data_IF_221163601235
#
_entry.id   IF_221163601235
#
_cell.length_a   1.000
_cell.length_b   1.000
_cell.length_c   1.000
_cell.angle_alpha   90.00
_cell.angle_beta   90.00
_cell.angle_gamma   90.00
#
_symmetry.space_group_name_H-M   'P 1'
#
loop_
_entity.id
_entity.type
_entity.pdbx_description
1 polymer ?
#
# COMPACT_ATOMS: atom_id res chain seq x y z
N UNK A 1 -23.19 0.01 -13.29
CA UNK A 1 -23.52 1.30 -14.61
C UNK A 1 -23.70 2.89 -13.39
N UNK A 2 -24.12 2.58 -12.54
CA UNK A 2 -24.58 3.65 -11.15
C UNK A 2 -23.31 4.03 -10.68
N UNK A 3 -22.73 3.35 -10.15
CA UNK A 3 -22.01 3.45 -9.50
C UNK A 3 -20.51 4.81 -10.33
N UNK A 4 -20.45 4.54 -11.54
CA UNK A 4 -19.61 5.23 -12.05
C UNK A 4 -20.20 6.53 -12.54
N UNK A 5 -21.24 6.96 -12.42
CA UNK A 5 -22.13 8.40 -12.76
C UNK A 5 -21.75 8.77 -11.49
N UNK A 6 -22.21 8.15 -9.89
CA UNK A 6 -22.08 8.82 -8.86
C UNK A 6 -20.47 9.12 -8.88
N UNK A 7 -19.98 8.54 -8.64
CA UNK A 7 -18.44 9.01 -8.89
C UNK A 7 -18.22 9.64 -9.73
N UNK A 8 -18.10 10.13 -10.52
CA UNK A 8 -18.05 11.14 -11.73
C UNK A 8 -18.70 12.26 -11.42
N UNK A 9 -19.97 12.39 -10.98
CA UNK A 9 -20.69 13.67 -10.45
C UNK A 9 -20.02 13.95 -8.76
N UNK A 10 -19.30 13.15 -8.28
CA UNK A 10 -18.51 13.59 -6.84
C UNK A 10 -17.46 14.00 -7.16
N UNK A 11 -16.32 13.53 -8.34
CA UNK A 11 -14.90 14.15 -8.44
C UNK A 11 -15.31 15.49 -9.38
N UNK A 12 -16.79 15.94 -10.21
CA UNK A 12 -17.21 17.15 -10.63
C UNK A 12 -17.21 18.09 -9.48
N UNK A 13 -18.06 17.56 -8.63
CA UNK A 13 -17.62 18.33 -7.16
C UNK A 13 -16.89 18.52 -6.31
N UNK A 14 -16.22 17.89 -6.30
CA UNK A 14 -14.71 17.79 -5.23
C UNK A 14 -13.84 17.74 -6.31
N UNK A 15 -13.26 18.23 -6.69
CA UNK A 15 -12.39 18.04 -8.03
C UNK A 15 -10.85 18.27 -7.23
N UNK A 16 -10.48 18.05 -6.16
CA UNK A 16 -9.11 18.30 -5.40
C UNK A 16 -9.01 16.99 -5.23
N UNK A 17 -8.22 16.07 -5.50
CA UNK A 17 -8.05 15.06 -5.09
C UNK A 17 -7.48 15.31 -3.59
N UNK A 18 -6.99 16.20 -3.24
CA UNK A 18 -5.30 16.05 -2.31
C UNK A 18 -5.81 17.74 -2.00
N UNK A 19 -5.39 18.32 -0.47
CA UNK A 19 -5.85 19.06 -0.02
C UNK A 19 -5.19 19.15 1.64
N UNK A 20 -3.82 19.31 1.80
CA UNK A 20 -3.33 19.36 3.06
C UNK A 20 -3.95 20.09 4.06
N UNK A 21 -4.51 19.92 4.85
CA UNK A 21 -6.02 20.33 5.76
C UNK A 21 -6.75 19.08 6.07
N UNK A 22 -7.11 19.09 7.83
CA UNK A 22 -8.38 18.29 8.56
C UNK A 22 -9.81 19.43 8.62
N UNK A 23 -10.03 20.43 8.11
CA UNK A 23 -10.95 21.13 8.45
C UNK A 23 -11.75 20.89 7.74
N UNK A 24 -11.80 20.49 6.23
CA UNK A 24 -13.42 19.59 5.41
C UNK A 24 -13.95 18.60 6.09
N UNK A 25 -12.53 17.83 6.88
CA UNK A 25 -13.21 16.22 6.88
C UNK A 25 -13.48 16.28 8.30
N UNK A 26 -12.89 17.41 9.38
CA UNK A 26 -13.34 17.27 10.95
C UNK A 26 -15.30 17.69 10.31
N UNK A 27 -15.33 18.59 9.80
CA UNK A 27 -16.82 19.23 9.85
C UNK A 27 -17.89 18.51 9.10
N UNK A 28 -17.43 17.77 8.02
CA UNK A 28 -18.01 16.50 7.43
C UNK A 28 -18.08 15.08 8.84
N UNK A 29 -17.31 15.29 9.57
CA UNK A 29 -17.72 14.10 10.30
C UNK A 29 -18.23 14.35 11.42
N UNK A 30 -18.29 16.10 11.89
CA UNK A 30 -18.77 16.14 13.21
C UNK A 30 -20.76 16.49 12.40
N UNK A 31 -21.03 16.86 11.25
CA UNK A 31 -22.14 17.20 10.49
C UNK A 31 -22.89 15.12 10.24
N UNK A 32 -21.60 14.24 10.61
CA UNK A 32 -22.03 12.82 10.62
C UNK A 32 -22.63 11.90 11.82
N UNK A 33 -22.05 13.04 12.82
CA UNK A 33 -21.91 12.75 14.66
C UNK A 33 -21.09 11.80 14.96
N UNK A 34 -20.07 12.24 14.05
CA UNK A 34 -18.65 11.61 14.81
C UNK A 34 -18.02 10.12 14.56
N UNK A 35 -19.07 9.67 14.12
CA UNK A 35 -18.70 8.14 13.64
C UNK A 35 -16.77 7.95 13.82
N UNK A 36 -16.27 8.48 13.44
CA UNK A 36 -14.64 7.74 14.01
C UNK A 36 -14.69 7.43 15.51
N UNK A 37 -15.05 8.31 15.94
CA UNK A 37 -14.85 8.26 17.57
C UNK A 37 -15.74 6.70 18.45
N UNK A 38 -16.30 6.31 17.58
CA UNK A 38 -16.75 4.83 18.29
C UNK A 38 -16.05 3.89 18.06
N UNK A 39 -15.11 3.87 17.18
CA UNK A 39 -14.17 3.40 16.61
C UNK A 39 -13.13 2.51 16.67
N UNK A 40 -12.34 1.26 17.04
CA UNK A 40 -11.29 1.26 17.64
C UNK A 40 -10.30 0.52 16.38
N UNK A 41 -9.35 1.32 16.19
CA UNK A 41 -8.80 1.51 15.23
C UNK A 41 -7.64 1.50 15.67
N UNK A 42 -6.28 0.65 14.47
CA UNK A 42 -5.05 0.79 14.15
C UNK A 42 -4.97 0.94 12.71
N UNK A 43 -4.02 2.60 13.15
CA UNK A 43 -3.82 3.52 12.00
C UNK A 43 -2.56 2.87 11.59
N UNK A 44 -2.80 2.65 9.90
CA UNK A 44 -1.09 2.33 9.49
C UNK A 44 -0.45 3.94 8.31
N UNK A 45 0.40 3.89 8.71
CA UNK A 45 1.74 5.41 7.87
C UNK A 45 3.18 4.52 7.65
N UNK A 46 3.18 4.86 6.16
CA UNK A 46 4.70 4.77 5.82
C UNK A 46 4.76 5.05 4.11
N UNK A 47 5.51 4.41 3.37
CA UNK A 47 5.30 4.79 2.37
C UNK A 47 4.80 3.48 1.72
N UNK A 48 6.00 2.57 1.54
CA UNK A 48 5.47 1.01 1.38
C UNK A 48 5.29 -0.17 2.01
N UNK A 49 4.33 -0.93 1.58
CA UNK A 49 4.05 -1.72 2.63
C UNK A 49 2.82 -1.85 3.44
N UNK A 50 2.02 -1.16 3.97
CA UNK A 50 0.96 0.31 4.01
C UNK A 50 -0.12 -1.36 4.22
N UNK A 51 -0.40 -1.61 2.76
CA UNK A 51 -1.49 -2.50 2.03
C UNK A 51 -1.45 -3.90 2.69
N UNK A 52 0.03 -4.19 2.35
CA UNK A 52 0.62 -5.39 2.54
C UNK A 52 0.47 -5.89 5.14
N UNK A 53 0.69 -5.05 5.32
CA UNK A 53 0.57 -4.99 6.49
C UNK A 53 -0.97 -4.97 7.34
N UNK A 54 -1.41 -4.30 6.35
CA UNK A 54 -3.08 -4.15 6.64
C UNK A 54 -3.63 -5.49 6.51
N UNK A 55 -3.09 -6.01 5.40
CA UNK A 55 -4.10 -7.75 5.66
C UNK A 55 -3.27 -8.39 5.83
N UNK A 56 -1.95 -8.67 6.33
CA UNK A 56 -1.59 -9.66 7.27
C UNK A 56 -2.27 -9.45 9.06
N UNK A 57 -2.51 -8.38 9.23
CA UNK A 57 -3.15 -7.50 10.59
C UNK A 57 -4.35 -8.48 10.57
N UNK A 58 -5.28 -8.12 9.62
CA UNK A 58 -6.57 -8.50 9.08
C UNK A 58 -6.93 -10.29 9.23
N UNK A 59 -5.95 -10.50 8.46
CA UNK A 59 -5.87 -12.02 8.60
C UNK A 59 -6.16 -12.49 9.47
N UNK A 60 -4.76 -12.11 10.10
CA UNK A 60 -4.60 -13.13 11.45
C UNK A 60 -5.72 -12.72 12.83
N UNK A 61 -6.17 -11.76 12.83
CA UNK A 61 -6.97 -11.22 13.59
C UNK A 61 -8.37 -11.72 13.55
N UNK A 62 -8.85 -12.04 12.04
CA UNK A 62 -9.74 -12.82 11.05
C UNK A 62 -9.51 -14.77 11.78
N UNK A 63 -8.30 -15.02 11.53
CA UNK A 63 -8.42 -16.32 11.98
C UNK A 63 -8.35 -16.89 13.56
N UNK A 64 -8.24 -15.29 13.92
CA UNK A 64 -8.34 -15.48 15.53
C UNK A 64 -10.02 -15.81 15.92
N UNK A 65 -11.11 -14.87 15.13
CA UNK A 65 -12.66 -15.13 15.45
C UNK A 65 -12.92 -13.72 15.83
N UNK A 66 -11.55 -12.64 15.26
CA UNK A 66 -12.55 -11.64 15.53
C UNK A 66 -13.00 -10.55 13.80
N UNK A 67 -13.96 -9.83 14.10
CA UNK A 67 -14.17 -9.08 12.93
C UNK A 67 -13.69 -7.83 12.84
N UNK A 68 -13.47 -7.78 11.37
CA UNK A 68 -12.70 -6.47 11.39
C UNK A 68 -12.85 -5.88 10.01
N UNK A 69 -13.10 -4.36 10.13
CA UNK A 69 -13.13 -3.56 8.88
C UNK A 69 -11.50 -3.22 8.29
N UNK A 70 -11.69 -2.68 6.74
CA UNK A 70 -10.68 -2.03 6.66
C UNK A 70 -10.68 -0.84 5.57
N UNK A 71 -10.45 0.29 5.22
CA UNK A 71 -9.67 1.03 4.34
C UNK A 71 -8.66 1.36 4.31
N UNK A 72 -8.44 1.28 2.85
CA UNK A 72 -7.10 0.85 2.13
C UNK A 72 -7.02 2.16 0.78
N UNK A 73 -6.17 2.49 0.31
CA UNK A 73 -5.53 3.21 -0.71
C UNK A 73 -4.53 2.88 -1.60
N UNK A 74 -4.08 3.48 -2.89
CA UNK A 74 -5.45 3.20 -3.32
C UNK A 74 -6.19 2.12 -4.07
N UNK A 75 -7.26 1.89 -4.52
CA UNK A 75 -7.63 0.84 -5.36
C UNK A 75 -6.85 0.24 -6.80
N UNK A 76 -6.83 -1.03 -6.91
CA UNK A 76 -6.27 -1.02 -8.70
C UNK A 76 -7.26 -1.95 -9.70
N UNK A 77 -8.39 -2.45 -9.26
CA UNK A 77 -9.43 -2.25 -10.24
C UNK A 77 -10.64 -1.72 -9.85
N UNK A 78 -11.12 -1.74 -8.70
CA UNK A 78 -12.08 -1.35 -8.31
C UNK A 78 -12.20 -0.59 -7.32
N UNK A 79 -13.25 0.70 -6.66
CA UNK A 79 -13.23 1.60 -5.85
C UNK A 79 -14.05 0.76 -4.66
N UNK A 80 -14.49 -0.61 -4.83
CA UNK A 80 -14.97 -0.77 -3.67
C UNK A 80 -13.80 -1.63 -2.88
N UNK A 81 -12.81 -2.08 -3.28
CA UNK A 81 -11.45 -2.70 -3.01
C UNK A 81 -11.22 -1.64 -1.78
N UNK A 82 -11.29 -0.58 -1.90
CA UNK A 82 -11.03 0.42 -0.23
C UNK A 82 -12.17 0.27 0.76
N UNK A 83 -13.11 -0.53 0.68
CA UNK A 83 -13.94 -0.82 1.49
C UNK A 83 -14.16 -2.21 2.28
N UNK A 84 -13.67 -2.45 2.66
CA UNK A 84 -14.18 -4.07 3.24
C UNK A 84 -14.87 -4.07 4.60
N UNK A 85 -15.65 -4.81 4.85
CA UNK A 85 -17.19 -4.28 6.40
C UNK A 85 -16.82 -5.70 6.75
N UNK A 86 -16.53 -5.73 8.19
CA UNK A 86 -16.76 -7.56 8.40
C UNK A 86 -16.14 -8.91 7.88
N UNK A 87 -15.09 -8.25 7.15
CA UNK A 87 -14.57 -9.02 6.46
C UNK A 87 -14.96 -9.26 4.94
N UNK A 88 -15.93 -8.24 4.39
CA UNK A 88 -16.54 -8.46 3.27
C UNK A 88 -16.34 -7.35 2.38
N UNK A 89 -15.44 -6.87 1.20
CA UNK A 89 -16.07 -5.74 0.56
C UNK A 89 -17.53 -5.59 0.07
N UNK A 90 -17.06 -4.11 -0.04
CA UNK A 90 -18.75 -3.46 -0.02
C UNK A 90 -19.15 -3.87 -1.47
N UNK A 91 -20.78 -4.04 -1.50
CA UNK A 91 -21.07 -4.24 -2.69
C UNK A 91 -21.16 -3.01 -3.78
N UNK A 92 -21.12 -2.45 -4.98
CA UNK A 92 -21.23 -1.67 -5.82
C UNK A 92 -22.89 -0.49 -5.78
N UNK A 93 -23.56 -1.27 -5.08
CA UNK A 93 -25.34 -0.90 -4.89
C UNK A 93 -25.05 -0.24 -2.89
N UNK A 94 -24.13 -0.98 -2.35
CA UNK A 94 -24.41 -0.59 -1.09
C UNK A 94 -23.00 0.68 -1.05
N UNK A 95 -22.33 0.67 -1.72
CA UNK A 95 -21.28 1.86 -1.45
C UNK A 95 -21.68 3.07 -2.31
N UNK A 96 -22.74 2.72 -3.37
CA UNK A 96 -23.93 3.75 -3.70
C UNK A 96 -24.50 4.46 -3.16
N UNK A 97 -25.06 3.91 -2.13
CA UNK A 97 -26.35 4.29 -1.27
C UNK A 97 -25.35 5.24 -0.42
N UNK A 98 -24.26 4.55 0.39
CA UNK A 98 -23.75 5.22 1.47
C UNK A 98 -22.91 7.05 0.54
N UNK A 99 -22.39 6.74 -0.70
CA UNK A 99 -21.63 7.86 -1.08
C UNK A 99 -23.25 8.83 -1.36
N UNK A 100 -24.26 8.36 -1.77
CA UNK A 100 -25.62 9.50 -1.91
C UNK A 100 -26.08 9.70 -0.15
N UNK A 101 -26.01 9.01 0.54
CA UNK A 101 -26.15 9.38 2.01
C UNK A 101 -25.19 10.64 2.82
N UNK A 102 -23.99 9.94 2.58
CA UNK A 102 -22.51 11.57 2.99
C UNK A 102 -23.34 12.54 1.73
N UNK A 103 -23.16 12.43 0.50
CA UNK A 103 -23.39 13.78 -0.28
C UNK A 103 -24.22 14.35 0.10
N UNK A 104 -25.70 13.88 0.80
CA UNK A 104 -26.77 14.88 1.01
C UNK A 104 -26.92 15.50 2.47
N UNK A 105 -25.61 14.94 3.25
CA UNK A 105 -25.21 15.70 4.54
C UNK A 105 -23.96 16.78 4.16
N UNK A 106 -23.24 16.38 3.74
CA UNK A 106 -22.41 17.22 3.03
C UNK A 106 -23.02 18.45 2.31
N UNK A 107 -23.96 18.73 1.06
CA UNK A 107 -24.69 19.68 0.78
C UNK A 107 -23.87 20.24 -0.43
N UNK A 108 -23.03 19.35 -0.79
CA UNK A 108 -22.31 20.16 -1.52
C UNK A 108 -20.93 20.98 -1.24
N UNK A 109 -20.85 21.04 -0.15
CA UNK A 109 -19.51 21.84 0.62
C UNK A 109 -18.48 21.04 0.40
N UNK A 110 -17.64 22.31 0.23
CA UNK A 110 -15.83 22.02 -0.69
C UNK A 110 -15.51 20.80 0.58
N UNK A 111 -14.73 20.03 -0.46
CA UNK A 111 -14.26 18.60 0.53
C UNK A 111 -13.34 18.04 -0.59
N UNK A 112 -12.03 17.29 -0.26
CA UNK A 112 -11.61 16.62 -1.20
C UNK A 112 -12.44 15.12 -1.64
N UNK A 113 -11.81 14.44 -3.17
CA UNK A 113 -12.60 12.79 -3.56
C UNK A 113 -12.18 12.29 -1.56
N UNK A 114 -10.77 12.13 -1.70
CA UNK A 114 -10.50 11.39 -0.86
C UNK A 114 -10.85 11.48 0.89
N UNK A 115 -10.82 12.97 1.27
CA UNK A 115 -12.10 13.23 2.58
C UNK A 115 -13.09 12.48 2.67
N UNK A 116 -13.52 12.51 1.51
CA UNK A 116 -14.92 12.34 1.26
C UNK A 116 -15.04 10.81 1.68
N UNK A 117 -13.93 10.13 0.87
CA UNK A 117 -14.43 8.85 0.96
C UNK A 117 -14.20 8.23 2.49
N UNK A 118 -13.25 8.79 2.58
CA UNK A 118 -12.65 8.70 4.03
C UNK A 118 -13.59 8.32 5.55
N UNK A 119 -14.58 9.69 5.30
CA UNK A 119 -16.02 10.11 5.78
C UNK A 119 -16.89 8.93 5.27
N UNK A 120 -16.96 8.57 4.76
CA UNK A 120 -18.22 7.26 4.06
C UNK A 120 -17.54 6.19 4.92
N UNK A 121 -15.86 5.68 4.68
CA UNK A 121 -15.75 4.38 6.03
C UNK A 121 -16.24 4.94 7.41
N UNK A 122 -15.73 5.81 7.60
CA UNK A 122 -16.15 6.10 8.94
C UNK A 122 -17.55 5.92 9.01
N UNK A 123 -18.69 6.15 8.45
CA UNK A 123 -19.52 6.32 8.59
C UNK A 123 -20.49 4.48 8.92
N UNK A 124 -20.32 4.04 7.55
CA UNK A 124 -20.21 2.94 7.24
C UNK A 124 -19.37 1.46 8.65
N UNK A 125 -18.50 2.07 8.87
CA UNK A 125 -17.83 0.86 10.01
C UNK A 125 -18.11 1.44 11.16
N UNK A 126 -19.16 2.67 11.55
CA UNK A 126 -19.58 2.96 12.98
C UNK A 126 -21.13 2.12 13.39
N UNK A 127 -21.36 1.35 12.09
CA UNK A 127 -22.60 0.53 12.13
C UNK A 127 -22.13 -1.05 11.66
N UNK A 128 -21.38 -1.41 11.03
CA UNK A 128 -20.62 -2.60 11.02
C UNK A 128 -20.64 -3.31 12.35
N UNK A 129 -20.38 -2.78 13.44
CA UNK A 129 -20.18 -3.20 14.85
C UNK A 129 -18.85 -3.99 14.71
N UNK A 130 -18.00 -4.14 13.99
CA UNK A 130 -16.71 -5.08 13.51
C UNK A 130 -15.89 -4.66 15.10
N UNK A 131 -15.24 -5.40 15.19
CA UNK A 131 -14.25 -5.49 16.58
C UNK A 131 -13.30 -4.40 16.41
N UNK A 132 -12.42 -4.97 15.03
CA UNK A 132 -11.23 -3.63 14.74
C UNK A 132 -11.64 -2.85 13.78
N UNK A 133 -11.37 -1.86 13.09
CA UNK A 133 -11.06 -1.15 12.02
C UNK A 133 -9.55 -0.65 11.87
N UNK A 134 -8.93 -0.90 10.75
CA UNK A 134 -7.67 -1.26 9.83
C UNK A 134 -7.60 0.20 9.04
N UNK A 135 -7.16 1.22 9.38
CA UNK A 135 -6.82 2.29 8.55
C UNK A 135 -5.42 2.63 7.70
N UNK A 136 -5.85 3.01 6.81
CA UNK A 136 -4.57 3.36 5.93
C UNK A 136 -4.84 4.33 5.37
N UNK A 137 -3.14 5.19 5.74
CA UNK A 137 -3.27 6.52 5.12
C UNK A 137 -2.96 6.44 3.74
N UNK A 138 -3.36 7.64 3.02
CA UNK A 138 -3.56 7.84 1.64
C UNK A 138 -2.11 8.38 1.00
N UNK A 139 -1.54 9.60 2.14
CA UNK A 139 -0.56 10.06 1.52
C UNK A 139 0.74 10.28 2.52
N UNK A 140 0.28 11.03 3.83
CA UNK A 140 1.20 11.46 4.61
C UNK A 140 0.14 10.74 5.98
N UNK A 141 0.85 11.49 6.99
CA UNK A 141 -0.50 11.03 8.32
C UNK A 141 -0.53 12.37 9.05
N UNK A 142 0.23 13.72 9.06
CA UNK A 142 -0.30 15.11 9.81
C UNK A 142 -1.53 15.74 8.95
N UNK A 143 -1.67 15.43 8.02
CA UNK A 143 -2.65 16.23 7.14
C UNK A 143 -3.64 15.15 6.81
N UNK A 144 -3.19 14.15 6.91
CA UNK A 144 -4.36 12.75 5.84
C UNK A 144 -5.70 12.83 6.59
N UNK A 145 -6.65 12.28 5.59
CA UNK A 145 -8.24 12.31 6.02
C UNK A 145 -8.20 11.55 7.24
N UNK A 146 -7.40 9.88 7.47
CA UNK A 146 -8.01 8.83 8.15
C UNK A 146 -6.33 9.26 9.27
N UNK A 147 -6.15 10.45 9.63
CA UNK A 147 -5.80 11.00 10.96
C UNK A 147 -6.77 12.20 11.93
N UNK A 148 -7.92 12.25 11.12
CA UNK A 148 -9.46 13.11 11.82
C UNK A 148 -9.98 11.80 12.70
N UNK A 149 -9.07 11.30 13.49
CA UNK A 149 -9.61 10.52 14.77
C UNK A 149 -8.29 11.64 16.03
N UNK A 150 -9.38 11.08 16.69
CA UNK A 150 -9.23 11.31 18.31
C UNK A 150 -8.33 10.06 19.14
N UNK A 151 -8.41 9.44 18.85
CA UNK A 151 -7.71 7.84 19.46
C UNK A 151 -8.07 6.67 18.38
N UNK A 152 -6.81 5.53 18.72
CA UNK A 152 -6.44 4.49 18.23
C UNK A 152 -5.96 3.51 19.26
N UNK A 153 -6.22 2.69 18.95
CA UNK A 153 -5.40 1.43 19.51
C UNK A 153 -3.87 0.97 19.22
N UNK A 154 -3.57 1.36 18.05
CA UNK A 154 -2.13 1.49 17.43
C UNK A 154 -1.95 2.06 16.52
N UNK A 155 -0.12 2.92 16.41
CA UNK A 155 -0.25 3.61 15.18
C UNK A 155 1.13 2.34 14.44
N UNK A 156 1.09 1.96 13.77
CA UNK A 156 1.66 1.01 13.00
C UNK A 156 2.73 1.36 11.66
N UNK A 157 4.11 2.11 11.48
CA UNK A 157 4.78 3.10 10.60
C UNK A 157 5.42 1.38 9.72
N UNK A 158 5.23 1.35 8.73
CA UNK A 158 5.96 0.89 7.30
C UNK A 158 7.47 1.42 6.97
N UNK A 159 7.38 0.78 5.89
CA UNK A 159 8.71 1.10 5.44
C UNK A 159 8.77 2.87 4.62
N UNK A 160 9.60 3.44 5.71
CA UNK A 160 9.72 4.58 4.68
C UNK A 160 11.27 5.10 3.71
N UNK A 161 10.67 5.67 2.63
CA UNK A 161 11.25 5.89 1.71
C UNK A 161 10.34 7.62 0.68
N UNK A 162 11.28 8.24 0.03
CA UNK A 162 10.97 9.01 -1.11
C UNK A 162 9.68 8.91 -1.90
N UNK A 163 8.92 9.35 -1.67
CA UNK A 163 7.68 9.98 -2.31
C UNK A 163 6.65 10.36 -1.79
N UNK A 164 5.87 11.29 -3.00
CA UNK A 164 4.70 12.32 -3.21
C UNK A 164 5.37 13.82 -2.37
N UNK A 165 7.16 13.89 -2.95
CA UNK A 165 7.53 15.17 -3.44
C UNK A 165 7.06 16.38 -3.43
N UNK A 166 6.20 15.77 -4.82
CA UNK A 166 5.22 17.44 -5.12
C UNK A 166 4.29 17.89 -3.98
N UNK A 167 4.25 17.32 -3.01
CA UNK A 167 3.52 17.85 -2.15
C UNK A 167 3.85 18.50 -0.86
N UNK A 168 5.50 18.24 -0.65
CA UNK A 168 6.49 19.12 0.26
C UNK A 168 6.96 20.45 -0.76
N UNK A 169 7.09 21.24 0.45
CA UNK A 169 8.43 22.66 -0.47
C UNK A 169 9.37 21.98 -1.44
N UNK A 170 9.91 23.01 -2.16
CA UNK A 170 10.98 22.54 -2.79
C UNK A 170 11.91 22.24 -2.12
N UNK A 171 12.73 22.73 -0.93
CA UNK A 171 14.36 23.15 -0.59
C UNK A 171 13.54 22.30 0.57
N UNK A 172 12.75 21.38 0.63
CA UNK A 172 12.78 20.23 1.83
C UNK A 172 12.03 18.84 1.57
N UNK A 173 12.65 18.63 -0.03
CA UNK A 173 12.03 17.58 -0.71
C UNK A 173 13.17 16.26 -0.21
N UNK A 174 13.31 15.77 0.89
CA UNK A 174 14.28 15.24 1.41
C UNK A 174 13.49 13.76 2.22
N UNK A 175 14.12 12.71 2.98
CA UNK A 175 13.46 11.61 3.60
C UNK A 175 13.02 12.03 4.99
N UNK A 176 13.77 13.51 5.67
CA UNK A 176 13.55 13.43 6.92
C UNK A 176 12.34 14.72 7.11
N UNK A 177 11.96 15.27 5.97
CA UNK A 177 10.66 15.73 5.80
C UNK A 177 9.56 14.62 5.51
N UNK A 178 9.72 13.70 4.92
CA UNK A 178 9.09 12.49 4.81
C UNK A 178 8.83 11.86 5.94
N UNK A 179 9.52 11.74 7.03
CA UNK A 179 9.75 11.21 7.60
C UNK A 179 8.81 11.83 9.11
N UNK A 180 8.86 13.42 8.86
CA UNK A 180 8.31 14.14 9.94
C UNK A 180 6.92 14.52 9.37
N UNK A 181 6.41 14.43 8.02
CA UNK A 181 5.25 14.05 7.73
C UNK A 181 4.08 13.32 8.31
N UNK A 182 5.04 11.84 7.79
CA UNK A 182 4.73 10.50 8.97
C UNK A 182 4.38 10.24 9.93
N UNK A 183 5.11 11.39 10.59
CA UNK A 183 5.20 10.50 12.18
C UNK A 183 5.24 11.90 13.42
N UNK A 184 4.45 13.12 12.64
CA UNK A 184 4.61 14.32 14.00
C UNK A 184 3.20 14.23 14.18
N UNK A 185 2.15 13.85 14.32
CA UNK A 185 0.83 13.86 14.38
C UNK A 185 0.12 12.04 14.73
N UNK A 186 1.44 11.12 14.91
CA UNK A 186 0.72 10.30 15.66
C UNK A 186 0.29 10.07 17.33
N UNK A 187 -0.98 9.46 17.20
CA UNK A 187 -1.58 9.54 18.74
C UNK A 187 -0.98 9.02 19.65
N UNK A 188 -1.33 9.25 20.91
CA UNK A 188 -0.40 8.68 22.14
C UNK A 188 -0.51 7.12 22.69
N UNK A 189 -0.54 6.47 21.72
CA UNK A 189 -1.08 4.97 21.82
C UNK A 189 -0.05 4.35 21.42
N UNK A 190 0.18 2.41 20.96
CA UNK A 190 1.33 2.48 20.62
C UNK A 190 1.78 2.35 19.51
N UNK A 191 3.04 2.32 19.30
CA UNK A 191 4.03 2.67 18.19
C UNK A 191 4.69 1.17 17.83
N UNK A 192 4.61 0.59 16.64
CA UNK A 192 4.89 -0.10 15.82
C UNK A 192 5.77 0.54 14.38
N UNK A 193 6.86 -0.22 14.66
CA UNK A 193 8.09 0.69 13.18
C UNK A 193 8.74 -0.68 12.81
N UNK A 194 8.23 -1.01 11.17
CA UNK A 194 8.19 -2.10 10.81
C UNK A 194 9.90 -1.63 10.44
N UNK A 195 10.70 -3.17 9.93
CA UNK A 195 11.91 -2.87 8.88
C UNK A 195 11.83 -1.85 8.20
N UNK A 196 13.57 -1.29 7.74
CA UNK A 196 13.67 -0.62 7.47
C UNK A 196 14.28 -0.45 6.50
N UNK A 197 14.98 -0.05 4.73
CA UNK A 197 15.88 0.11 4.05
C UNK A 197 17.32 0.10 4.78
N UNK A 198 17.48 0.92 5.70
CA UNK A 198 18.61 0.56 6.28
C UNK A 198 18.53 1.53 7.86
N UNK A 199 19.64 1.23 8.76
CA UNK A 199 19.79 1.49 9.63
C UNK A 199 19.31 3.21 10.46
N UNK A 200 20.22 3.53 9.25
CA UNK A 200 19.64 5.42 9.64
C UNK A 200 19.06 5.62 9.22
N UNK A 201 17.72 4.83 8.66
CA UNK A 201 16.10 5.42 8.82
C UNK A 201 15.28 5.03 10.24
N UNK A 202 15.96 4.04 10.11
CA UNK A 202 15.28 3.47 11.48
C UNK A 202 15.93 4.62 12.52
N UNK A 203 16.90 4.95 13.14
CA UNK A 203 16.82 6.09 13.87
C UNK A 203 16.48 6.78 13.73
N UNK A 204 16.72 7.21 12.51
CA UNK A 204 15.93 9.09 12.07
C UNK A 204 14.13 8.81 12.68
N UNK A 205 13.71 7.95 12.28
CA UNK A 205 12.10 7.64 12.80
C UNK A 205 12.26 7.42 14.27
N UNK A 206 13.05 6.70 14.91
CA UNK A 206 13.44 6.79 16.46
C UNK A 206 13.18 7.80 17.15
N UNK A 207 14.12 8.59 16.31
CA UNK A 207 14.77 10.32 16.82
C UNK A 207 13.34 11.26 17.07
N UNK A 208 12.92 10.97 15.49
CA UNK A 208 11.06 11.63 15.22
C UNK A 208 10.50 11.59 16.34
N UNK A 209 10.43 10.07 16.74
CA UNK A 209 8.80 9.66 17.80
C UNK A 209 9.47 9.70 18.94
N UNK A 210 10.47 10.06 19.27
CA UNK A 210 11.24 10.19 21.08
C UNK A 210 10.59 10.90 21.66
N UNK A 211 9.79 11.79 21.41
CA UNK A 211 8.97 13.02 22.41
C UNK A 211 7.43 12.31 22.69
N UNK A 212 7.20 11.26 21.51
CA UNK A 212 5.79 10.99 21.88
C UNK A 212 5.87 9.87 23.22
N UNK A 213 5.03 10.08 24.20
CA UNK A 213 4.58 9.30 25.48
C UNK A 213 4.47 7.60 25.41
N UNK A 214 4.26 7.03 23.81
CA UNK A 214 3.70 5.96 23.87
C UNK A 214 4.82 4.64 24.09
N UNK A 215 4.18 3.33 24.22
CA UNK A 215 5.10 2.31 23.99
C UNK A 215 5.68 2.30 22.78
N UNK A 216 6.50 1.83 22.37
CA UNK A 216 7.52 1.89 21.00
C UNK A 216 8.32 0.17 20.93
N UNK A 217 7.40 -0.14 19.73
CA UNK A 217 8.33 -1.51 19.56
C UNK A 217 8.81 -1.53 18.26
N UNK A 218 10.11 -1.58 18.10
CA UNK A 218 11.01 -1.29 16.82
C UNK A 218 11.47 -2.85 16.03
N UNK A 219 11.32 -2.27 15.17
CA UNK A 219 12.32 -3.91 14.26
C UNK A 219 13.44 -3.70 14.42
N UNK A 220 14.00 -5.00 14.95
CA UNK A 220 15.73 -5.17 15.04
C UNK A 220 15.84 -5.21 16.91
N UNK A 221 15.21 -3.99 17.64
CA UNK A 221 15.14 -3.67 19.26
C UNK A 221 14.24 -4.72 19.72
N UNK A 222 12.58 -4.52 19.41
CA UNK A 222 11.49 -5.54 20.41
C UNK A 222 11.17 -6.76 19.70
N UNK A 223 11.81 -6.57 18.41
CA UNK A 223 11.17 -7.61 17.43
C UNK A 223 12.05 -7.61 16.37
N UNK A 224 12.06 -8.88 15.72
CA UNK A 224 12.99 -9.25 14.65
C UNK A 224 12.52 -10.80 13.76
N UNK A 225 13.56 -10.97 12.48
CA UNK A 225 13.12 -12.29 12.13
C UNK A 225 14.65 -13.03 11.34
N UNK A 226 14.33 -14.02 11.18
CA UNK A 226 15.53 -14.60 10.61
C UNK A 226 14.93 -15.87 9.49
N UNK A 227 15.59 -16.16 8.49
CA UNK A 227 14.77 -16.61 7.31
C UNK A 227 15.70 -17.99 7.72
N UNK A 228 14.62 -18.93 6.92
CA UNK A 228 14.82 -20.21 7.55
C UNK A 228 14.47 -20.93 5.81
N UNK A 229 15.20 -22.52 5.25
CA UNK A 229 15.10 -22.73 4.37
C UNK A 229 13.42 -22.55 3.51
N UNK A 230 12.47 -23.05 4.64
CA UNK A 230 11.23 -23.48 4.55
C UNK A 230 10.35 -22.45 5.08
N UNK A 231 10.52 -20.97 5.41
CA UNK A 231 9.89 -20.17 6.12
C UNK A 231 11.21 -19.21 6.94
N UNK A 232 10.51 -18.73 8.02
CA UNK A 232 11.07 -17.85 8.50
C UNK A 232 10.72 -18.34 10.20
N UNK A 233 11.99 -17.85 11.61
CA UNK A 233 11.62 -17.52 12.78
C UNK A 233 11.30 -15.77 12.68
N UNK A 234 9.99 -15.73 13.71
CA UNK A 234 9.83 -15.10 14.24
C UNK A 234 10.01 -14.91 15.68
N UNK A 235 10.66 -13.79 16.29
CA UNK A 235 11.03 -13.11 17.99
C UNK A 235 10.51 -11.79 17.86
N UNK A 236 9.71 -11.88 19.41
CA UNK A 236 9.46 -10.81 19.97
C UNK A 236 9.66 -11.24 21.56
N UNK A 237 9.91 -10.30 22.62
CA UNK A 237 9.66 -10.37 23.96
C UNK A 237 8.31 -11.56 24.17
N UNK A 238 7.24 -11.70 23.51
CA UNK A 238 6.71 -13.06 23.82
C UNK A 238 7.07 -14.52 23.39
N UNK A 239 7.73 -14.81 22.59
CA UNK A 239 9.31 -15.45 22.29
C UNK A 239 9.26 -15.66 20.46
N UNK A 240 9.87 -17.15 20.57
CA UNK A 240 10.17 -17.41 18.90
C UNK A 240 8.77 -18.29 18.32
N UNK A 241 8.26 -18.35 17.63
CA UNK A 241 7.47 -18.86 16.36
C UNK A 241 8.10 -19.17 15.13
N UNK A 242 8.44 -20.78 15.29
CA UNK A 242 8.03 -21.01 13.09
C UNK A 242 7.19 -20.46 12.27
N UNK A 243 7.68 -19.99 11.45
CA UNK A 243 6.74 -19.90 10.15
C UNK A 243 6.74 -20.43 8.80
N UNK A 244 5.92 -20.88 8.40
CA UNK A 244 5.71 -20.60 6.93
C UNK A 244 6.16 -19.09 6.15
N UNK A 245 6.68 -19.11 4.83
CA UNK A 245 6.45 -18.45 3.93
C UNK A 245 5.48 -17.48 4.09
N UNK A 246 4.64 -16.10 3.88
CA UNK A 246 3.59 -15.67 3.77
C UNK A 246 3.74 -16.22 1.96
N UNK A 247 2.34 -16.05 1.44
CA UNK A 247 2.07 -16.35 0.13
C UNK A 247 1.84 -15.22 -0.64
N UNK A 248 2.13 -14.45 -0.31
CA UNK A 248 2.86 -13.06 -1.13
C UNK A 248 4.17 -13.38 -1.25
N UNK A 249 4.93 -13.12 -2.44
CA UNK A 249 5.63 -13.00 -2.77
C UNK A 249 6.72 -11.81 -2.75
N UNK A 250 8.70 -12.38 -2.62
CA UNK A 250 9.27 -11.09 -1.92
C UNK A 250 9.55 -11.09 -0.57
N UNK A 251 10.93 -11.35 -0.64
CA UNK A 251 11.66 -11.21 0.99
C UNK A 251 10.94 -10.09 1.99
N UNK A 252 10.71 -9.21 1.17
CA UNK A 252 9.83 -8.17 1.88
C UNK A 252 8.61 -8.07 2.68
N UNK A 253 7.99 -9.09 1.83
CA UNK A 253 6.66 -9.71 2.96
C UNK A 253 6.97 -10.34 3.89
N UNK A 254 8.31 -11.00 3.82
CA UNK A 254 8.55 -11.43 5.49
C UNK A 254 8.42 -10.40 6.56
N UNK A 255 9.20 -9.06 6.15
CA UNK A 255 9.27 -8.05 7.23
C UNK A 255 7.71 -7.77 7.05
N UNK A 256 6.93 -7.70 6.13
CA UNK A 256 5.41 -6.65 6.31
C UNK A 256 4.49 -7.93 7.02
N UNK A 257 5.25 -8.81 7.28
CA UNK A 257 3.91 -10.30 7.75
C UNK A 257 4.98 -10.28 9.24
N UNK A 258 6.32 -10.01 9.41
CA UNK A 258 6.82 -9.93 11.06
C UNK A 258 6.30 -8.16 11.73
N UNK A 259 5.82 -7.59 10.85
CA UNK A 259 5.47 -5.99 11.52
C UNK A 259 4.15 -6.57 11.90
N UNK A 260 3.11 -6.94 10.94
CA UNK A 260 1.86 -7.06 11.34
C UNK A 260 1.57 -8.27 12.36
N UNK A 261 2.78 -9.24 12.67
CA UNK A 261 2.76 -9.89 13.82
C UNK A 261 3.22 -9.34 15.11
N UNK A 262 3.89 -8.42 15.16
CA UNK A 262 4.52 -7.84 16.02
C UNK A 262 2.73 -6.76 16.99
N UNK A 263 2.47 -6.10 15.81
CA UNK A 263 1.11 -5.39 15.98
C UNK A 263 0.18 -5.93 16.54
N UNK A 264 -0.70 -7.02 16.03
CA UNK A 264 -1.35 -8.57 16.81
C UNK A 264 -0.82 -8.77 18.05
N UNK A 265 0.04 -9.71 18.21
CA UNK A 265 0.85 -9.73 19.47
C UNK A 265 0.83 -8.83 20.32
N UNK A 266 0.66 -7.54 20.48
CA UNK A 266 0.68 -6.19 21.53
C UNK A 266 -0.75 -5.70 21.44
N UNK A 267 -1.49 -6.50 21.02
CA UNK A 267 -3.10 -5.87 21.26
C UNK A 267 -3.63 -6.79 22.06
N UNK A 268 -3.71 -6.11 23.84
CA UNK A 268 -3.98 -7.23 25.10
C UNK A 268 -5.85 -7.46 24.74
N UNK A 269 -6.48 -6.68 24.20
CA UNK A 269 -7.86 -7.16 24.85
C UNK A 269 -8.18 -8.18 23.10
N UNK A 270 -7.38 -8.15 22.18
CA UNK A 270 -7.27 -8.98 21.01
C UNK A 270 -6.11 -10.37 20.60
N UNK A 271 -6.33 -11.26 22.28
CA UNK A 271 -5.06 -12.34 22.12
C UNK A 271 -5.38 -13.03 20.70
N UNK A 272 -4.27 -13.32 19.98
CA UNK A 272 -3.66 -14.24 19.02
C UNK A 272 -2.56 -15.57 19.18
N UNK A 273 -2.86 -16.12 18.81
CA UNK A 273 -2.33 -17.52 19.27
C UNK A 273 -1.31 -17.99 17.58
N UNK A 274 -0.33 -18.79 17.88
CA UNK A 274 0.60 -19.52 17.22
C UNK A 274 0.14 -20.00 15.64
N UNK A 275 -1.01 -20.96 15.60
CA UNK A 275 -1.92 -21.03 14.81
C UNK A 275 -2.80 -20.14 13.95
N UNK A 276 -3.42 -19.11 14.84
CA UNK A 276 -4.38 -18.10 14.40
C UNK A 276 -2.80 -17.45 13.25
N UNK A 277 -1.54 -17.43 13.88
CA UNK A 277 -0.55 -16.34 13.09
C UNK A 277 0.16 -17.39 12.02
N UNK A 278 0.04 -18.48 12.11
CA UNK A 278 0.35 -19.22 10.73
C UNK A 278 -0.60 -19.12 9.36
N UNK A 279 -1.92 -19.44 10.41
CA UNK A 279 -2.88 -19.38 9.25
C UNK A 279 -3.24 -17.96 8.30
N UNK A 280 -3.30 -17.17 9.36
CA UNK A 280 -2.84 -16.01 8.48
C UNK A 280 -2.52 -15.21 7.54
N UNK A 281 -0.99 -15.47 7.76
CA UNK A 281 0.00 -14.73 7.24
C UNK A 281 0.27 -16.01 5.71
N UNK A 282 -0.65 -16.71 5.66
CA UNK A 282 -0.56 -17.60 4.18
C UNK A 282 -1.98 -17.63 3.83
N UNK A 283 -2.92 -17.35 4.05
CA UNK A 283 -4.13 -16.77 3.57
C UNK A 283 -4.44 -15.75 3.09
N UNK A 284 -3.44 -14.34 2.48
CA UNK A 284 -3.83 -13.32 1.74
C UNK A 284 -3.62 -13.23 0.42
N UNK A 285 -4.99 -12.26 0.18
CA UNK A 285 -4.86 -12.33 -1.37
C UNK A 285 -4.88 -10.75 -1.73
N UNK A 286 -3.64 -10.12 -2.59
CA UNK A 286 -3.50 -9.31 -2.81
C UNK A 286 -3.03 -9.14 -4.33
N UNK A 287 -3.88 -7.76 -4.84
CA UNK A 287 -3.04 -7.71 -6.42
C UNK A 287 -2.29 -7.03 -6.57
N UNK A 288 -1.30 -7.22 -7.38
CA UNK A 288 -0.46 -5.89 -8.28
C UNK A 288 0.58 -6.35 -7.14
N UNK A 289 1.12 -7.31 -6.50
CA UNK A 289 2.17 -7.52 -5.34
C UNK A 289 3.18 -8.52 -5.64
N UNK A 290 4.00 -8.37 -6.99
CA UNK A 290 4.78 -9.46 -7.41
C UNK A 290 3.47 -11.11 -7.52
N UNK A 291 2.32 -10.78 -8.40
CA UNK A 291 1.58 -11.28 -8.58
C UNK A 291 1.97 -11.96 -10.05
N UNK A 292 2.02 -13.38 -9.41
CA UNK A 292 2.13 -14.44 -10.97
C UNK A 292 0.98 -14.41 -11.60
N UNK A 293 0.57 -13.84 -12.84
CA UNK A 293 -0.50 -13.99 -14.12
C UNK A 293 -0.61 -15.80 -14.58
N UNK A 294 -1.52 -16.52 -13.98
CA UNK A 294 -1.81 -17.69 -14.31
C UNK A 294 -2.77 -18.05 -15.58
N UNK A 295 -3.49 -17.17 -15.80
CA UNK A 295 -4.58 -17.22 -16.67
C UNK A 295 -5.04 -15.70 -17.23
N UNK A 296 -5.72 -16.00 -18.04
CA UNK A 296 -6.90 -15.26 -18.47
C UNK A 296 -5.84 -14.35 -20.21
N UNK A 297 -6.30 -13.21 -20.84
CA UNK A 297 -6.15 -12.90 -22.05
C UNK A 297 -4.46 -12.32 -21.93
N UNK A 298 -4.22 -11.73 -21.38
CA UNK A 298 -2.28 -11.44 -21.31
C UNK A 298 -1.93 -12.58 -21.04
N UNK A 299 -2.15 -13.92 -20.43
CA UNK A 299 -1.49 -15.34 -20.18
C UNK A 299 -2.03 -15.56 -21.18
N UNK A 300 -2.58 -15.79 -22.27
CA UNK A 300 -2.59 -16.58 -23.40
C UNK A 300 -1.89 -15.81 -24.86
N UNK A 301 -1.36 -14.44 -24.65
CA UNK A 301 -0.38 -13.83 -25.39
C UNK A 301 0.83 -14.80 -25.78
N UNK A 302 1.75 -14.82 -24.11
CA UNK A 302 2.73 -15.37 -23.92
C UNK A 302 2.59 -16.66 -23.03
N UNK A 303 2.24 -17.45 -23.52
CA UNK A 303 1.87 -19.16 -22.59
C UNK A 303 3.01 -19.74 -21.43
N UNK A 304 4.11 -19.57 -22.11
CA UNK A 304 4.85 -20.33 -21.88
C UNK A 304 6.13 -18.95 -21.31
N UNK A 305 5.96 -17.71 -21.07
CA UNK A 305 6.61 -17.00 -20.26
C UNK A 305 5.49 -17.14 -18.77
N UNK A 306 6.44 -16.36 -17.98
CA UNK A 306 6.12 -16.03 -16.47
C UNK A 306 5.60 -14.52 -16.62
N UNK A 307 4.70 -13.76 -16.44
CA UNK A 307 4.22 -12.87 -16.50
C UNK A 307 3.93 -12.16 -14.75
N UNK A 308 4.78 -11.43 -14.75
CA UNK A 308 4.03 -10.92 -13.06
C UNK A 308 3.86 -9.85 -13.10
N UNK A 309 2.87 -8.90 -12.12
CA UNK A 309 2.38 -7.93 -12.08
C UNK A 309 2.55 -7.17 -11.05
N UNK A 310 3.17 -5.68 -10.97
CA UNK A 310 3.18 -4.82 -9.61
C UNK A 310 2.92 -3.94 -9.49
N UNK A 311 2.53 -3.32 -8.59
CA UNK A 311 2.13 -1.76 -8.15
C UNK A 311 3.47 -0.95 -8.07
N UNK A 312 4.61 -1.22 -7.93
CA UNK A 312 5.98 -0.28 -7.74
C UNK A 312 6.43 0.82 -8.74
N UNK A 313 6.33 2.08 -8.17
CA UNK A 313 6.45 2.77 -8.88
C UNK A 313 7.51 4.12 -8.35
N UNK A 314 8.18 3.58 -7.16
CA UNK A 314 8.93 4.83 -6.16
C UNK A 314 10.37 3.98 -6.10
N UNK A 315 11.51 4.51 -5.83
CA UNK A 315 12.95 4.14 -5.63
C UNK A 315 12.99 2.94 -4.60
N UNK A 316 12.21 3.19 -3.16
CA UNK A 316 12.28 1.95 -2.27
C UNK A 316 11.51 0.75 -2.97
N UNK A 317 10.52 1.20 -3.67
CA UNK A 317 9.45 -0.37 -4.09
C UNK A 317 10.82 -1.06 -5.66
N UNK A 318 11.62 -0.24 -6.23
CA UNK A 318 12.39 -0.09 -6.83
C UNK A 318 13.43 -1.55 -6.55
N UNK A 319 13.91 -0.93 -5.48
CA UNK A 319 15.20 -1.77 -4.92
C UNK A 319 14.53 -3.55 -3.88
N UNK A 320 13.16 -3.52 -3.50
CA UNK A 320 12.76 -4.46 -3.03
C UNK A 320 12.05 -5.20 -4.35
N UNK A 321 11.96 -4.60 -5.84
CA UNK A 321 11.59 -5.46 -6.68
C UNK A 321 12.80 -5.98 -7.76
N UNK A 322 13.85 -5.18 -7.54
CA UNK A 322 15.60 -5.69 -7.83
C UNK A 322 15.99 -7.29 -7.54
N UNK A 323 15.62 -6.74 -6.02
CA UNK A 323 15.93 -7.99 -5.05
C UNK A 323 15.31 -9.52 -5.03
N UNK A 324 13.80 -9.19 -5.49
CA UNK A 324 13.06 -10.47 -6.10
C UNK A 324 13.92 -10.83 -7.52
N UNK A 325 13.76 -9.87 -8.57
CA UNK A 325 14.33 -10.41 -9.48
C UNK A 325 15.64 -11.18 -9.73
N UNK A 326 16.53 -10.69 -8.76
CA UNK A 326 17.90 -11.01 -8.56
C UNK A 326 17.54 -12.90 -8.01
N UNK A 327 16.57 -13.38 -7.59
CA UNK A 327 16.18 -14.75 -7.23
C UNK A 327 15.46 -15.78 -8.26
N UNK A 328 14.96 -15.04 -8.99
CA UNK A 328 14.47 -15.86 -10.32
C UNK A 328 15.59 -16.83 -10.98
N UNK A 329 15.16 -17.57 -12.16
CA UNK A 329 16.06 -18.29 -12.57
C UNK A 329 17.05 -17.28 -13.50
N UNK A 330 18.74 -17.80 -13.18
CA UNK A 330 19.23 -17.03 -13.97
C UNK A 330 19.51 -17.29 -15.36
N UNK A 331 19.27 -18.34 -15.78
CA UNK A 331 19.35 -19.17 -17.22
C UNK A 331 18.14 -18.20 -18.10
N UNK A 332 17.24 -17.78 -17.58
CA UNK A 332 15.76 -17.18 -18.02
C UNK A 332 16.11 -15.49 -17.94
N UNK A 333 16.15 -14.77 -19.54
CA UNK A 333 16.08 -12.99 -19.86
C UNK A 333 14.93 -12.66 -18.87
N UNK A 334 14.55 -11.35 -18.49
CA UNK A 334 13.74 -10.83 -17.81
C UNK A 334 13.72 -9.26 -18.99
N UNK A 335 12.51 -9.22 -18.96
CA UNK A 335 11.81 -7.78 -19.70
C UNK A 335 11.13 -7.20 -19.30
N UNK A 336 10.86 -5.72 -18.88
CA UNK A 336 9.87 -5.58 -17.82
C UNK A 336 9.15 -4.36 -19.08
N UNK A 337 7.74 -4.38 -19.33
CA UNK A 337 6.51 -3.31 -19.47
C UNK A 337 6.41 -2.38 -18.50
N UNK A 338 6.60 -1.14 -18.81
CA UNK A 338 6.53 0.12 -17.87
C UNK A 338 5.70 1.36 -18.33
N UNK A 339 4.92 1.48 -17.28
CA UNK A 339 3.91 2.56 -17.61
C UNK A 339 4.09 3.56 -16.55
N UNK A 340 4.77 4.94 -15.95
CA UNK A 340 4.79 5.87 -15.02
C UNK A 340 4.06 7.16 -14.66
N UNK A 341 3.69 7.74 -13.58
CA UNK A 341 3.02 8.62 -13.80
C UNK A 341 4.15 9.64 -13.55
N UNK A 342 3.94 11.47 -14.06
CA UNK A 342 4.64 12.07 -14.02
C UNK A 342 5.42 12.94 -13.01
N UNK A 343 5.25 13.03 -12.09
CA UNK A 343 5.07 12.89 -10.44
C UNK A 343 6.27 12.41 -10.14
N UNK A 344 7.01 10.92 -10.63
CA UNK A 344 7.74 9.81 -10.15
C UNK A 344 9.03 10.49 -10.00
N UNK A 345 9.81 9.65 -9.28
CA UNK A 345 11.74 10.04 -9.48
C UNK A 345 11.99 8.91 -10.68
N UNK A 346 11.88 8.81 -12.36
CA UNK A 346 11.86 8.15 -12.94
C UNK A 346 13.60 7.37 -13.03
N UNK A 347 14.26 8.22 -13.27
CA UNK A 347 15.46 7.76 -13.25
C UNK A 347 16.01 6.92 -12.12
N UNK A 348 15.80 7.49 -10.97
CA UNK A 348 16.20 6.89 -9.62
C UNK A 348 15.32 5.44 -9.11
N UNK A 349 14.50 5.13 -9.77
CA UNK A 349 13.79 4.08 -9.93
C UNK A 349 13.80 3.06 -10.98
N UNK A 350 14.41 3.52 -12.23
CA UNK A 350 15.32 2.65 -13.32
C UNK A 350 16.45 2.33 -12.78
N UNK A 351 17.26 3.06 -12.60
CA UNK A 351 18.70 3.30 -12.06
C UNK A 351 18.31 1.34 -10.92
N UNK A 352 17.75 1.10 -10.31
CA UNK A 352 17.74 -0.34 -10.11
C UNK A 352 17.62 -1.60 -10.75
N UNK A 353 17.23 -1.54 -11.89
CA UNK A 353 16.93 -2.10 -12.99
C UNK A 353 18.04 -2.45 -14.03
N UNK A 354 18.94 -1.10 -14.20
CA UNK A 354 19.87 -1.37 -14.83
C UNK A 354 21.34 -3.20 -14.83
N UNK A 355 21.63 -3.45 -15.79
CA UNK A 355 22.51 -4.43 -15.78
C UNK A 355 21.39 -5.72 -15.50
N UNK A 356 19.90 -5.82 -14.64
CA UNK A 356 19.74 -6.74 -14.59
C UNK A 356 18.46 -7.55 -15.66
N UNK A 357 17.57 -5.87 -16.12
CA UNK A 357 16.35 -6.73 -17.06
C UNK A 357 17.26 -6.34 -18.30
N UNK A 358 16.78 -7.44 -19.49
CA UNK A 358 17.22 -7.11 -20.82
C UNK A 358 17.11 -5.94 -21.49
N UNK A 359 15.36 -5.95 -21.64
CA UNK A 359 14.63 -4.09 -21.93
C UNK A 359 14.04 -4.09 -20.98
N UNK A 360 13.32 -2.62 -21.45
CA UNK A 360 12.32 -1.72 -20.95
C UNK A 360 11.92 -2.01 -21.96
N UNK A 361 9.92 -2.00 -22.19
CA UNK A 361 9.02 -1.30 -22.98
C UNK A 361 8.23 -0.15 -22.37
N UNK A 362 8.28 0.49 -22.98
CA UNK A 362 7.74 2.46 -22.40
C UNK A 362 5.99 1.72 -23.23
N UNK A 363 5.13 1.94 -22.33
CA UNK A 363 3.46 2.30 -22.50
C UNK A 363 3.19 3.73 -22.05
N UNK A 364 2.00 4.17 -22.64
CA UNK A 364 0.80 4.62 -22.04
C UNK A 364 0.11 4.29 -21.24
N UNK A 365 -0.21 4.99 -19.69
CA UNK A 365 -1.07 4.87 -19.03
C UNK A 365 -2.30 4.80 -19.47
N UNK A 366 -3.29 3.99 -20.20
CA UNK A 366 -4.44 4.71 -20.42
C UNK A 366 -5.32 5.58 -19.62
N UNK A 367 -6.00 6.49 -20.10
CA UNK A 367 -7.07 7.67 -19.28
C UNK A 367 -6.13 8.06 -18.37
N UNK A 368 -5.19 8.70 -17.73
CA UNK A 368 -4.19 8.51 -17.44
C UNK A 368 -3.61 10.64 -17.43
N UNK A 369 -3.98 11.69 -17.87
CA UNK A 369 -3.56 12.83 -18.30
C UNK A 369 -2.06 13.58 -17.28
N UNK A 370 -2.08 13.06 -16.49
CA UNK A 370 -0.96 13.35 -15.53
C UNK A 370 0.18 11.89 -15.39
N UNK A 371 0.14 11.21 -16.28
CA UNK A 371 1.24 9.87 -16.99
C UNK A 371 2.22 10.53 -17.47
N UNK A 372 3.50 10.22 -17.67
CA UNK A 372 4.73 10.47 -18.08
C UNK A 372 4.61 9.76 -19.85
N UNK A 373 4.49 10.27 -21.14
CA UNK A 373 4.30 9.61 -22.34
C UNK A 373 5.15 9.32 -22.79
N UNK A 374 5.60 7.84 -23.09
CA UNK A 374 5.92 7.02 -23.37
C UNK A 374 7.26 7.18 -24.43
N UNK A 375 6.77 8.59 -24.93
CA UNK A 375 7.97 8.98 -25.71
C UNK A 375 9.21 9.47 -24.97
N UNK A 376 8.67 10.06 -23.88
CA UNK A 376 9.66 10.72 -22.67
C UNK A 376 10.03 9.58 -21.97
N UNK A 377 9.17 8.66 -21.25
CA UNK A 377 9.70 7.78 -20.43
C UNK A 377 10.96 6.81 -21.28
N UNK A 378 11.05 6.50 -22.26
CA UNK A 378 11.78 5.83 -23.05
C UNK A 378 12.83 6.22 -23.06
N UNK A 379 12.77 7.89 -23.18
CA UNK A 379 14.52 8.51 -23.67
C UNK A 379 14.70 8.11 -22.04
N UNK A 380 13.87 8.89 -21.15
CA UNK A 380 14.30 8.27 -19.87
C UNK A 380 15.22 6.91 -19.56
N UNK A 381 14.61 5.96 -19.76
CA UNK A 381 15.35 4.85 -20.00
C UNK A 381 16.67 4.68 -20.90
N UNK A 382 16.41 5.14 -21.88
CA UNK A 382 18.03 5.17 -22.77
C UNK A 382 18.68 5.83 -21.93
N UNK A 383 18.96 7.37 -20.97
CA UNK A 383 19.98 7.77 -20.72
C UNK A 383 20.35 7.27 -19.32
N UNK A 384 19.09 6.02 -18.28
CA UNK A 384 20.29 5.63 -17.56
C UNK A 384 20.76 4.20 -18.01
N UNK A 385 20.72 3.65 -19.47
CA UNK A 385 21.42 3.09 -19.95
C UNK A 385 20.88 1.63 -20.02
N UNK A 386 19.83 1.49 -20.11
CA UNK A 386 18.75 0.49 -20.47
C UNK A 386 18.24 -0.02 -21.46
N UNK A 387 18.52 -0.74 -22.30
CA UNK A 387 18.02 -1.01 -24.02
C UNK A 387 16.22 -0.99 -23.36
N UNK A 388 15.77 -0.13 -24.91
CA UNK A 388 14.09 0.42 -24.23
C UNK A 388 13.90 0.07 -26.02
N UNK A 389 12.04 -0.22 -25.50
CA UNK A 389 11.19 0.22 -27.15
C UNK A 389 10.54 1.00 -26.44
N UNK A 390 9.65 0.76 -27.46
CA UNK A 390 7.93 1.26 -27.42
C UNK A 390 6.93 0.68 -27.77
N UNK A 391 5.93 0.27 -27.00
CA UNK A 391 4.56 -0.14 -27.71
C UNK A 391 3.20 0.39 -27.30
N UNK A 392 2.26 0.46 -28.04
CA UNK A 392 0.91 1.46 -27.95
C UNK A 392 -0.01 0.27 -26.98
N UNK A 393 -0.12 -0.49 -26.44
CA UNK A 393 -0.47 -1.44 -25.43
C UNK A 393 0.82 -2.75 -24.95
N UNK A 394 -0.19 -2.73 -23.68
CA UNK A 394 0.59 -4.13 -22.70
C UNK A 394 0.17 -5.41 -23.99
N UNK A 395 -0.78 -5.60 -24.35
CA UNK A 395 -0.86 -6.67 -25.50
C UNK A 395 0.34 -6.68 -26.58
N UNK A 396 0.78 -5.66 -27.57
CA UNK A 396 1.64 -5.38 -28.22
C UNK A 396 3.13 -5.85 -27.72
N UNK A 397 3.27 -4.85 -26.25
CA UNK A 397 4.21 -5.56 -25.79
C UNK A 397 5.06 -6.81 -25.56
N UNK A 398 3.46 -7.72 -24.99
CA UNK A 398 3.96 -9.25 -24.23
C UNK A 398 4.14 -9.92 -25.67
N UNK A 399 3.31 -9.62 -27.10
CA UNK A 399 3.26 -10.44 -27.90
C UNK A 399 4.77 -9.86 -29.00
N UNK A 400 5.11 -9.06 -28.88
CA UNK A 400 6.82 -8.97 -29.39
C UNK A 400 7.65 -9.34 -28.31
N UNK A 401 7.65 -9.42 -27.43
CA UNK A 401 8.60 -9.95 -26.27
C UNK A 401 8.59 -11.44 -26.78
N UNK A 402 7.15 -12.46 -26.26
CA UNK A 402 7.08 -13.49 -26.96
C UNK A 402 7.48 -14.10 -28.03
N UNK A 403 7.44 -13.47 -29.25
CA UNK A 403 8.58 -13.79 -30.36
C UNK A 403 9.51 -13.34 -30.16
N UNK A 404 10.28 -13.04 -29.54
CA UNK A 404 11.86 -12.68 -29.09
C UNK A 404 12.09 -13.68 -28.70
N UNK A 405 11.91 -14.01 -27.38
CA UNK A 405 11.77 -14.67 -25.97
C UNK A 405 10.88 -15.66 -25.60
N UNK A 406 10.17 -16.80 -25.71
CA UNK A 406 8.90 -17.65 -25.23
C UNK A 406 9.07 -18.46 -24.02
N UNK A 407 10.55 -18.05 -23.05
CA UNK A 407 10.86 -18.70 -21.97
C UNK A 407 11.01 -17.48 -20.93
N UNK A 408 11.18 -16.80 -21.31
CA UNK A 408 11.93 -15.39 -20.29
C UNK A 408 10.33 -15.29 -19.30
N UNK A 409 10.88 -14.19 -18.28
CA UNK A 409 10.22 -13.62 -17.30
C UNK A 409 9.65 -12.15 -18.15
N UNK A 410 8.10 -11.65 -18.24
CA UNK A 410 7.71 -10.33 -18.11
C UNK A 410 7.25 -9.60 -17.14
N UNK A 411 7.92 -8.77 -16.79
CA UNK A 411 7.60 -7.68 -15.66
C UNK A 411 6.45 -6.55 -15.94
#
# INVERSE_FOLDING_TARGET
MKIKKILHELLRLHPREIDLSLDRIKRLNHELGNPQNKLKIISITGTNGKNSIALFIRSILEEAGYTCDLYSSPHVISITERFVFSGKEISDDELCDLLEEVERINKGQSITFFEFLTSCFFLKASRSRSDISIVESGLFNRFDACSAIKQNLMSVISSIGLDHLEWLPENDRNVDRVIFEKTSKLLHSKIIVSEQSDQIILDKIEKAIASNSSKKILFSKDFSYSIKKNGFVFQDDFGKIELPYPNLLGSHQVANASCGIAAVRNLEDYPVNNENIKKGITKIKSIARLQIIEKGKLKELAPTNTLIVDGTHNPLGAEVTRKYLDTLDKNKNIYMILGMMNNKLHKDFLSHFKNKVCSITAIDIPNQQNAIKKEELNKVIKEVGIQSSMANSIEEAIIEINKKDNLSYIF
#
